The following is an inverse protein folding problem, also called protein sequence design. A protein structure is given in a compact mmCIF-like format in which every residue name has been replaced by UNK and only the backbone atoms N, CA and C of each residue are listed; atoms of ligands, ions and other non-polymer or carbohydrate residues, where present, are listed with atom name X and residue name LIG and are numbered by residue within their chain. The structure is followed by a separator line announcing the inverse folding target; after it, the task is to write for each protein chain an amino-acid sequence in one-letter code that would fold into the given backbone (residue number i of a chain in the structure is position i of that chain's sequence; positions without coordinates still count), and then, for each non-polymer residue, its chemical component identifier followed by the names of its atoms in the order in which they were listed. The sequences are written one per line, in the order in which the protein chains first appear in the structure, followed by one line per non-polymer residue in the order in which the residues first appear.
data_IF_379856415224
#
_entry.id   IF_379856415224
#
_cell.length_a   1.000
_cell.length_b   1.000
_cell.length_c   1.000
_cell.angle_alpha   90.00
_cell.angle_beta   90.00
_cell.angle_gamma   90.00
#
_symmetry.space_group_name_H-M   'P 1'
#
loop_
_entity.id
_entity.type
_entity.pdbx_description
1 polymer ?
#
# COMPACT_ATOMS: atom_id res chain seq x y z
N UNK A 1 43.52 29.36 15.54
CA UNK A 1 45.01 29.32 14.46
C UNK A 1 44.74 27.64 14.20
N UNK A 2 44.89 27.08 12.68
CA UNK A 2 43.90 26.75 12.12
C UNK A 2 43.88 25.59 11.54
N UNK A 3 43.04 24.51 10.56
CA UNK A 3 43.34 23.55 9.74
C UNK A 3 43.09 22.40 10.02
N UNK A 4 42.83 21.31 10.00
CA UNK A 4 42.17 20.72 8.40
C UNK A 4 41.29 19.69 7.75
N UNK A 5 40.43 20.21 6.73
CA UNK A 5 39.84 19.25 6.45
C UNK A 5 40.97 17.79 6.06
N UNK A 6 40.34 16.44 6.18
CA UNK A 6 39.70 16.34 4.58
C UNK A 6 38.04 15.01 4.91
N UNK A 7 37.73 15.69 3.72
CA UNK A 7 36.46 14.04 3.23
C UNK A 7 37.35 13.83 2.03
N UNK A 8 37.62 12.22 1.53
CA UNK A 8 36.07 11.75 1.60
C UNK A 8 36.72 9.83 1.73
N UNK A 9 35.14 9.65 1.95
CA UNK A 9 34.74 7.91 1.40
C UNK A 9 35.73 7.24 2.30
N UNK A 10 35.28 6.22 2.50
CA UNK A 10 34.56 4.82 2.06
C UNK A 10 33.99 3.25 3.31
N UNK A 11 33.90 2.72 2.73
CA UNK A 11 32.94 1.38 3.12
C UNK A 11 33.98 0.29 4.19
N UNK A 12 33.33 -0.13 5.53
CA UNK A 12 34.00 -1.07 6.16
C UNK A 12 33.41 -2.37 5.78
N UNK A 13 34.36 -3.20 5.65
CA UNK A 13 34.66 -5.11 5.26
C UNK A 13 33.97 -5.87 5.90
N UNK A 14 32.78 -5.46 6.84
CA UNK A 14 32.25 -6.62 7.82
C UNK A 14 31.23 -6.37 7.90
N UNK A 15 29.81 -6.36 7.59
CA UNK A 15 28.37 -6.25 7.24
C UNK A 15 28.17 -6.24 8.32
N UNK A 16 28.50 -5.40 9.07
CA UNK A 16 27.29 -4.66 10.33
C UNK A 16 26.50 -3.37 10.40
N UNK A 17 25.32 -4.11 9.66
CA UNK A 17 24.17 -2.88 9.82
C UNK A 17 24.47 -2.00 11.12
N UNK A 18 24.93 -0.54 11.35
CA UNK A 18 24.97 0.42 11.95
C UNK A 18 23.65 0.94 12.16
N UNK A 19 23.06 1.25 13.00
CA UNK A 19 21.85 2.03 12.79
C UNK A 19 22.27 3.45 12.64
N UNK A 20 21.97 3.99 11.34
CA UNK A 20 21.72 5.56 11.32
C UNK A 20 21.36 6.03 12.37
N UNK A 21 21.50 6.65 13.63
CA UNK A 21 20.84 7.59 14.28
C UNK A 21 20.14 8.76 13.37
N UNK A 22 19.27 9.09 12.94
CA UNK A 22 18.80 9.97 12.46
C UNK A 22 18.26 11.04 13.51
N UNK A 23 18.66 12.29 13.46
CA UNK A 23 18.30 13.23 14.41
C UNK A 23 16.84 13.66 13.64
N UNK A 24 16.00 13.77 14.63
CA UNK A 24 14.62 14.31 14.18
C UNK A 24 15.01 15.26 13.06
N UNK A 25 13.82 15.06 12.43
CA UNK A 25 13.79 16.39 11.35
C UNK A 25 13.40 17.45 11.62
N UNK A 26 14.32 18.48 11.43
CA UNK A 26 13.66 19.80 11.93
C UNK A 26 13.20 20.71 10.84
N UNK A 27 12.18 20.64 10.85
CA UNK A 27 11.25 21.96 10.71
C UNK A 27 12.27 22.90 10.92
N UNK A 28 12.47 23.85 10.40
CA UNK A 28 13.10 25.28 11.13
C UNK A 28 12.18 26.19 11.79
N UNK A 29 12.26 26.46 13.06
CA UNK A 29 11.58 27.01 14.31
C UNK A 29 10.44 27.57 13.19
N UNK A 30 10.53 28.12 12.87
CA UNK A 30 9.73 29.31 11.90
C UNK A 30 9.17 29.29 10.65
N UNK A 31 8.85 27.58 9.91
CA UNK A 31 8.52 27.22 8.85
C UNK A 31 7.22 27.08 8.94
N UNK A 32 6.18 27.31 8.56
CA UNK A 32 4.63 27.05 8.32
C UNK A 32 4.13 26.54 7.02
N UNK A 33 3.86 24.93 7.40
CA UNK A 33 3.11 24.06 6.83
C UNK A 33 1.90 24.03 6.95
N UNK A 34 1.04 24.08 6.04
CA UNK A 34 -0.48 24.17 6.28
C UNK A 34 -1.15 22.65 5.26
N UNK A 35 -1.34 21.75 5.36
CA UNK A 35 -2.56 20.98 4.58
C UNK A 35 -3.85 21.65 4.77
N UNK A 36 -3.96 21.95 3.25
CA UNK A 36 -5.86 22.33 3.03
C UNK A 36 -5.97 20.53 2.81
N UNK A 37 -6.59 20.58 3.72
CA UNK A 37 -7.45 19.27 4.09
C UNK A 37 -8.97 19.83 3.89
N UNK A 38 -9.20 19.87 2.56
CA UNK A 38 -11.20 19.99 2.35
C UNK A 38 -11.79 18.73 2.88
N UNK A 39 -12.30 18.30 3.98
CA UNK A 39 -13.69 17.87 4.44
C UNK A 39 -13.37 18.30 5.56
N UNK A 40 -14.82 18.70 6.33
CA UNK A 40 -16.09 19.25 7.53
C UNK A 40 -16.36 18.16 7.99
N UNK A 41 -15.87 16.88 8.21
CA UNK A 41 -16.20 15.86 8.93
C UNK A 41 -15.22 15.29 9.65
N UNK A 42 -14.83 15.96 11.45
CA UNK A 42 -14.37 15.33 12.42
C UNK A 42 -15.51 14.22 13.11
N UNK A 43 -14.29 12.85 13.18
CA UNK A 43 -14.03 12.38 14.77
C UNK A 43 -13.81 10.63 14.16
N UNK A 44 -12.65 10.60 15.19
CA UNK A 44 -12.05 9.36 15.26
C UNK A 44 -11.15 9.11 14.79
N UNK A 45 -9.90 9.87 14.92
CA UNK A 45 -8.76 9.14 14.77
C UNK A 45 -8.29 8.58 15.71
N UNK A 46 -7.55 6.99 15.78
CA UNK A 46 -6.54 6.54 16.48
C UNK A 46 -6.13 7.80 17.35
N UNK A 47 -5.26 7.70 18.37
CA UNK A 47 -4.28 7.99 19.38
C UNK A 47 -3.23 7.26 19.33
N UNK A 48 -2.01 7.72 18.17
CA UNK A 48 -0.63 7.31 18.20
C UNK A 48 -0.47 6.13 19.09
N UNK A 49 -0.54 6.68 20.31
CA UNK A 49 -0.49 6.02 22.06
C UNK A 49 -1.46 5.11 21.72
N UNK A 50 -2.25 4.51 21.43
CA UNK A 50 -3.20 3.41 21.37
C UNK A 50 -2.52 2.10 20.58
N UNK A 51 -1.64 2.68 20.04
CA UNK A 51 -1.04 1.51 18.77
C UNK A 51 0.34 0.87 19.43
N UNK A 52 -0.45 -0.05 20.41
CA UNK A 52 0.58 -0.85 21.31
C UNK A 52 2.03 -1.04 20.13
N UNK A 53 2.87 -1.07 20.65
CA UNK A 53 4.41 -1.55 20.00
C UNK A 53 3.84 -2.62 18.88
N UNK A 54 3.76 -2.45 17.87
CA UNK A 54 3.84 -3.42 17.02
C UNK A 54 5.37 -3.80 16.33
N UNK A 55 5.80 -4.43 16.47
CA UNK A 55 6.77 -5.50 15.82
C UNK A 55 6.89 -5.34 14.56
N UNK A 56 6.86 -4.59 14.51
CA UNK A 56 6.40 -3.96 12.90
C UNK A 56 7.30 -2.95 12.07
N UNK A 57 7.34 -2.59 10.70
CA UNK A 57 7.97 -2.39 9.88
C UNK A 57 8.35 -0.72 10.43
N UNK A 58 10.09 -1.01 10.49
CA UNK A 58 9.99 0.67 9.73
C UNK A 58 10.13 0.75 8.47
N UNK A 59 9.33 1.57 8.21
CA UNK A 59 9.13 2.31 7.13
C UNK A 59 10.59 2.66 6.64
N UNK A 60 11.07 1.95 5.59
CA UNK A 60 13.44 2.27 5.22
C UNK A 60 12.81 3.19 3.94
N UNK A 61 13.66 4.19 3.85
CA UNK A 61 14.36 4.86 2.61
C UNK A 61 14.26 3.45 1.82
N UNK A 62 13.97 3.41 0.63
CA UNK A 62 13.78 2.49 -0.23
C UNK A 62 14.88 2.79 -1.38
N UNK A 63 15.39 4.31 -1.03
CA UNK A 63 16.57 5.00 -1.95
C UNK A 63 16.00 6.05 -2.40
N UNK A 64 17.09 7.01 -3.24
CA UNK A 64 16.20 8.46 -3.64
C UNK A 64 16.19 8.37 -5.02
N UNK A 65 15.27 8.89 -5.77
CA UNK A 65 15.45 9.05 -7.22
C UNK A 65 15.22 10.51 -7.34
N UNK A 66 15.96 10.57 -8.91
CA UNK A 66 15.82 12.56 -9.46
C UNK A 66 15.25 12.07 -10.31
N UNK A 67 14.64 13.09 -10.98
CA UNK A 67 13.78 13.19 -11.93
C UNK A 67 14.51 12.61 -13.42
N UNK A 68 14.37 11.92 -14.69
CA UNK A 68 14.80 11.69 -15.48
C UNK A 68 14.80 12.73 -16.72
N UNK A 69 13.51 13.69 -16.66
CA UNK A 69 13.01 14.55 -17.84
C UNK A 69 12.54 15.78 -16.76
N UNK A 70 12.31 17.05 -17.19
CA UNK A 70 11.84 17.95 -16.70
C UNK A 70 10.92 18.77 -18.12
N UNK A 71 9.98 19.30 -18.14
CA UNK A 71 9.36 20.68 -19.19
C UNK A 71 8.65 21.57 -18.34
N UNK A 72 8.47 22.88 -18.96
CA UNK A 72 7.76 24.12 -18.52
C UNK A 72 6.45 24.00 -19.24
N UNK A 73 4.99 23.66 -19.12
CA UNK A 73 3.93 24.38 -20.08
C UNK A 73 4.00 26.05 -20.31
N UNK A 74 3.49 26.57 -21.05
CA UNK A 74 3.02 27.59 -21.58
C UNK A 74 2.63 28.54 -20.32
N UNK A 75 1.70 27.73 -19.68
CA UNK A 75 1.44 28.52 -18.19
C UNK A 75 2.40 28.46 -16.97
N UNK A 76 3.63 28.33 -17.12
CA UNK A 76 4.36 28.66 -16.58
C UNK A 76 4.70 27.21 -15.36
N UNK A 77 4.38 26.10 -15.83
CA UNK A 77 4.09 25.33 -14.60
C UNK A 77 5.58 24.23 -15.19
N UNK A 78 6.51 23.98 -14.36
CA UNK A 78 7.45 22.82 -13.93
C UNK A 78 6.59 21.86 -14.15
N UNK A 79 7.08 20.75 -14.84
CA UNK A 79 6.50 19.14 -14.64
C UNK A 79 8.05 18.48 -14.54
N UNK A 80 7.92 17.45 -13.63
CA UNK A 80 9.29 16.70 -13.92
C UNK A 80 8.68 15.02 -13.35
N UNK A 81 9.31 14.27 -14.54
CA UNK A 81 9.05 12.83 -14.77
C UNK A 81 10.38 12.09 -14.29
N UNK A 82 10.22 11.27 -12.67
CA UNK A 82 11.00 10.08 -12.39
C UNK A 82 11.23 9.16 -13.11
N UNK A 83 10.77 8.79 -14.22
CA UNK A 83 11.20 7.87 -15.05
C UNK A 83 10.34 6.81 -14.30
N UNK A 84 9.75 6.52 -12.81
CA UNK A 84 8.94 5.47 -12.44
C UNK A 84 8.28 5.85 -11.68
N UNK A 85 6.98 5.01 -11.53
CA UNK A 85 5.77 5.08 -10.40
C UNK A 85 6.15 4.69 -9.34
N UNK A 86 6.36 5.77 -7.73
CA UNK A 86 6.50 5.31 -6.16
C UNK A 86 5.77 5.92 -5.50
N UNK A 87 5.67 5.16 -4.57
CA UNK A 87 5.29 5.66 -3.34
C UNK A 87 6.10 6.27 -2.23
N UNK A 88 5.72 7.77 -2.11
CA UNK A 88 6.90 8.75 -1.17
C UNK A 88 6.45 10.17 -1.34
N UNK A 89 7.59 11.17 -1.38
CA UNK A 89 7.24 12.21 -1.20
C UNK A 89 8.70 13.00 -2.20
N UNK A 90 8.96 14.25 -2.14
CA UNK A 90 10.03 14.97 -2.70
C UNK A 90 10.46 16.16 -1.52
N UNK A 91 11.82 15.96 -1.52
CA UNK A 91 12.85 17.10 -1.55
C UNK A 91 12.83 17.68 -2.47
N UNK A 92 12.73 19.16 -2.24
CA UNK A 92 12.54 20.25 -3.02
C UNK A 92 13.40 21.67 -2.59
N UNK A 93 14.40 21.78 -4.05
CA UNK A 93 15.19 23.39 -3.68
C UNK A 93 14.37 24.57 -4.02
N UNK A 94 13.99 25.47 -3.17
CA UNK A 94 13.89 26.35 -4.10
C UNK A 94 14.68 27.90 -3.81
N UNK A 95 14.81 28.62 -4.39
CA UNK A 95 15.18 30.05 -4.07
C UNK A 95 14.10 31.54 -4.30
N UNK A 96 13.79 32.39 -3.81
CA UNK A 96 12.56 33.20 -3.80
C UNK A 96 12.54 33.95 -2.80
N UNK A 97 11.47 35.28 -2.38
CA UNK A 97 11.27 36.22 -1.69
C UNK A 97 10.49 35.37 -0.31
N UNK A 98 10.41 36.20 0.90
CA UNK A 98 9.40 35.80 1.82
C UNK A 98 7.97 35.50 1.64
N UNK A 99 7.25 34.80 1.84
CA UNK A 99 5.93 34.67 1.92
C UNK A 99 5.22 34.12 0.20
N UNK A 100 6.60 33.96 -0.34
CA UNK A 100 6.62 33.05 -2.08
C UNK A 100 5.50 31.90 -1.47
N UNK A 101 4.72 31.46 -2.13
CA UNK A 101 3.91 30.55 -1.92
C UNK A 101 4.28 29.23 -2.91
N UNK A 102 4.69 28.28 -3.20
CA UNK A 102 4.76 27.30 -3.99
C UNK A 102 3.60 26.45 -3.90
N UNK A 103 3.06 25.78 -5.18
CA UNK A 103 2.05 24.42 -5.11
C UNK A 103 2.72 23.47 -5.53
N UNK A 104 2.58 22.51 -5.37
CA UNK A 104 2.87 21.36 -5.72
C UNK A 104 2.36 20.34 -5.67
N UNK A 105 1.84 19.42 -7.18
CA UNK A 105 1.04 18.22 -6.75
C UNK A 105 2.03 17.33 -7.56
N UNK A 106 1.19 15.66 -7.03
CA UNK A 106 1.27 14.94 -7.48
C UNK A 106 0.40 13.78 -8.52
N UNK A 107 1.35 12.96 -8.99
CA UNK A 107 0.22 11.83 -10.07
C UNK A 107 1.36 10.89 -10.37
N UNK A 108 0.03 9.58 -11.11
CA UNK A 108 0.88 8.30 -11.52
C UNK A 108 1.05 8.84 -13.07
N UNK A 109 0.15 9.14 -13.67
CA UNK A 109 0.00 9.35 -15.09
C UNK A 109 0.01 10.74 -15.50
N UNK A 110 0.22 11.18 -17.16
CA UNK A 110 -0.09 12.56 -17.52
C UNK A 110 -1.73 12.06 -18.25
N UNK A 111 -2.25 13.43 -18.08
CA UNK A 111 -3.35 13.84 -19.24
C UNK A 111 -2.48 13.18 -20.87
N UNK A 112 -3.78 12.09 -20.96
CA UNK A 112 -3.96 11.81 -23.17
C UNK A 112 -4.27 13.07 -23.23
N UNK A 113 -3.53 13.21 -24.65
CA UNK A 113 -3.60 14.62 -25.28
C UNK A 113 -5.36 14.30 -25.91
N UNK A 114 -6.18 15.09 -25.63
CA UNK A 114 -7.63 15.27 -25.61
C UNK A 114 -7.30 14.87 -27.43
N UNK A 115 -7.81 14.86 -28.51
CA UNK A 115 -8.27 14.63 -30.13
C UNK A 115 -8.92 15.97 -30.10
N UNK A 116 -8.78 16.90 -29.49
CA UNK A 116 -9.48 18.33 -29.60
C UNK A 116 -8.47 19.50 -29.58
N UNK A 117 -8.14 19.72 -31.04
CA UNK A 117 -7.08 21.26 -31.40
C UNK A 117 -6.60 21.79 -30.38
N UNK A 118 -4.81 21.50 -30.50
CA UNK A 118 -3.94 22.14 -30.65
C UNK A 118 -3.24 22.79 -29.26
N UNK A 119 -3.71 21.76 -28.13
CA UNK A 119 -2.96 21.81 -26.66
C UNK A 119 -2.12 20.60 -26.72
N UNK A 120 -0.79 20.95 -26.63
CA UNK A 120 -0.77 19.68 -26.30
C UNK A 120 0.00 19.64 -24.75
N UNK A 121 -1.29 18.91 -23.89
CA UNK A 121 -0.87 19.14 -22.82
C UNK A 121 -0.61 17.88 -21.67
N UNK A 122 0.98 18.00 -21.43
CA UNK A 122 1.46 16.75 -20.89
C UNK A 122 1.26 17.52 -19.45
N UNK A 123 0.51 16.98 -19.05
CA UNK A 123 -0.04 17.65 -17.45
C UNK A 123 -0.58 16.66 -17.00
N UNK A 124 -0.37 16.66 -15.09
CA UNK A 124 -1.24 15.41 -14.41
C UNK A 124 -2.38 15.28 -14.58
N UNK A 125 -2.60 13.60 -14.86
CA UNK A 125 -3.76 13.70 -14.53
C UNK A 125 -4.23 12.90 -12.95
N UNK A 126 -5.20 13.65 -12.47
CA UNK A 126 -5.61 13.64 -10.79
C UNK A 126 -7.08 12.69 -10.41
N UNK A 127 -7.80 12.57 -11.47
CA UNK A 127 -9.28 12.14 -11.67
C UNK A 127 -9.45 10.91 -10.89
N UNK A 128 -8.12 10.08 -11.31
CA UNK A 128 -8.14 8.56 -10.20
C UNK A 128 -7.90 8.29 -9.08
N UNK A 129 -7.11 9.64 -8.88
CA UNK A 129 -6.91 9.95 -6.99
C UNK A 129 -8.23 10.47 -6.42
N UNK A 130 -9.80 10.49 -6.97
CA UNK A 130 -10.69 11.20 -6.36
C UNK A 130 -10.71 12.18 -5.28
N UNK A 131 -11.09 11.70 -3.95
CA UNK A 131 -10.69 12.58 -3.28
C UNK A 131 -9.37 12.95 -2.26
N UNK A 132 -8.35 12.35 -3.26
CA UNK A 132 -6.94 12.39 -2.75
C UNK A 132 -6.63 13.71 -3.68
N UNK A 133 -6.33 14.98 -2.95
CA UNK A 133 -5.95 16.14 -3.46
C UNK A 133 -4.72 15.95 -3.85
N UNK A 134 -3.53 15.47 -3.46
CA UNK A 134 -2.17 14.78 -3.68
C UNK A 134 -1.69 15.79 -3.47
N UNK A 135 -1.60 16.84 -3.22
CA UNK A 135 -0.80 18.90 -3.00
C UNK A 135 -0.36 18.61 -2.16
N UNK A 136 0.72 19.64 -2.40
CA UNK A 136 1.52 20.20 -0.97
C UNK A 136 1.31 21.74 -1.26
N UNK A 137 1.62 22.58 -0.03
CA UNK A 137 1.71 24.22 -0.10
C UNK A 137 2.92 24.44 0.88
N UNK A 138 4.10 24.89 0.14
CA UNK A 138 5.16 25.43 0.87
C UNK A 138 5.41 27.32 0.78
N UNK A 139 5.07 27.41 1.76
CA UNK A 139 5.51 29.12 1.85
C UNK A 139 7.04 29.47 2.28
N UNK A 140 7.69 30.44 1.43
CA UNK A 140 9.50 30.01 1.47
C UNK A 140 9.75 31.39 2.71
N UNK A 141 10.62 31.38 3.39
CA UNK A 141 11.17 32.15 4.22
C UNK A 141 12.20 32.95 3.65
N UNK A 142 12.38 32.75 2.73
CA UNK A 142 12.95 34.17 1.89
C UNK A 142 14.42 34.10 2.09
N UNK A 143 14.75 32.50 2.29
CA UNK A 143 16.74 32.20 2.80
C UNK A 143 17.53 32.99 0.97
N UNK A 144 18.67 33.80 1.66
CA UNK A 144 19.27 34.38 0.77
C UNK A 144 20.35 33.86 -0.46
N UNK A 145 20.16 32.32 -0.01
CA UNK A 145 20.88 31.24 -1.06
C UNK A 145 19.75 30.42 -1.30
N UNK A 146 19.34 29.50 -0.69
CA UNK A 146 18.50 28.20 -0.77
C UNK A 146 17.80 27.86 0.18
N UNK A 147 16.04 27.11 0.13
CA UNK A 147 15.54 26.57 0.87
C UNK A 147 14.94 25.13 0.90
N UNK A 148 15.43 24.43 1.47
CA UNK A 148 15.06 22.98 1.36
C UNK A 148 13.63 22.27 1.90
N UNK A 149 12.50 22.41 0.91
CA UNK A 149 11.10 21.72 1.42
C UNK A 149 11.10 20.26 1.12
N UNK A 150 10.74 19.43 2.55
CA UNK A 150 10.51 18.18 2.25
C UNK A 150 9.42 17.77 3.47
N UNK A 151 8.26 17.06 2.97
CA UNK A 151 6.89 16.35 3.51
C UNK A 151 7.53 15.42 4.67
N UNK A 152 6.77 15.42 5.69
CA UNK A 152 6.98 15.04 7.04
C UNK A 152 5.82 14.26 7.62
N UNK A 153 4.45 14.20 6.72
CA UNK A 153 3.46 13.58 7.41
C UNK A 153 2.59 13.44 6.15
N UNK A 154 2.77 13.34 4.95
CA UNK A 154 2.37 13.24 3.97
C UNK A 154 3.25 12.02 2.88
N UNK A 155 2.40 10.99 1.91
CA UNK A 155 3.00 10.00 1.44
C UNK A 155 1.76 9.94 0.08
N UNK A 156 2.72 10.45 -1.06
CA UNK A 156 1.78 10.29 -2.75
C UNK A 156 2.74 8.50 -3.64
N UNK A 157 1.61 8.80 -4.07
CA UNK A 157 1.66 7.47 -4.98
C UNK A 157 2.21 8.20 -6.52
N UNK A 158 3.23 8.65 -7.11
CA UNK A 158 3.13 9.26 -8.17
C UNK A 158 4.67 9.37 -9.22
N UNK A 159 4.43 9.14 -10.55
CA UNK A 159 5.57 9.24 -11.05
C UNK A 159 6.01 10.64 -11.90
N UNK A 160 5.01 11.23 -11.52
CA UNK A 160 4.84 12.91 -11.89
C UNK A 160 4.69 13.56 -10.48
N UNK A 161 5.18 15.27 -10.63
CA UNK A 161 4.90 15.91 -10.25
C UNK A 161 5.29 17.17 -10.57
N UNK A 162 4.47 18.29 -10.62
CA UNK A 162 4.20 19.64 -11.12
C UNK A 162 4.36 20.48 -10.11
N UNK A 163 5.06 21.65 -10.41
CA UNK A 163 5.47 22.64 -9.50
C UNK A 163 4.81 24.26 -9.96
N UNK A 164 3.59 25.22 -9.32
CA UNK A 164 2.92 25.61 -10.35
C UNK A 164 3.35 27.49 -9.79
N UNK A 165 4.22 28.19 -11.03
CA UNK A 165 4.74 29.66 -10.69
C UNK A 165 5.52 29.10 -9.75
N UNK A 166 7.15 28.48 -10.10
CA UNK A 166 8.73 28.46 -9.33
C UNK A 166 8.86 29.53 -9.06
N UNK A 167 9.59 29.92 -8.00
CA UNK A 167 10.09 31.51 -7.18
C UNK A 167 11.44 31.31 -7.84
N UNK A 168 11.85 30.32 -9.25
CA UNK A 168 13.13 30.45 -9.36
C UNK A 168 13.09 29.47 -10.95
N UNK A 169 14.20 29.55 -11.40
CA UNK A 169 14.31 28.64 -12.36
C UNK A 169 14.82 27.21 -11.84
N UNK A 170 13.76 26.34 -12.25
CA UNK A 170 14.04 24.71 -11.63
C UNK A 170 14.94 24.01 -12.42
N UNK A 171 15.91 23.18 -11.77
CA UNK A 171 16.71 21.84 -12.68
C UNK A 171 16.61 20.84 -11.90
N UNK A 172 16.84 19.66 -12.94
CA UNK A 172 16.47 18.31 -12.13
C UNK A 172 17.22 17.97 -11.19
N UNK A 173 18.34 18.87 -10.91
CA UNK A 173 19.12 18.90 -9.06
C UNK A 173 18.74 19.28 -8.26
N UNK A 174 17.56 19.90 -8.63
CA UNK A 174 16.65 20.82 -7.29
C UNK A 174 15.60 19.92 -6.77
N UNK A 175 15.52 18.38 -6.89
CA UNK A 175 14.58 17.74 -6.73
C UNK A 175 15.08 16.16 -6.60
N UNK A 176 14.77 15.78 -5.41
CA UNK A 176 14.81 14.60 -4.87
C UNK A 176 13.62 13.99 -4.55
N UNK A 177 13.43 12.65 -4.88
CA UNK A 177 12.46 11.88 -4.18
C UNK A 177 12.79 10.84 -3.40
N UNK A 178 13.00 10.56 -2.20
CA UNK A 178 12.82 9.56 -1.20
C UNK A 178 11.68 8.53 -1.44
N UNK A 179 11.61 7.07 -1.61
CA UNK A 179 10.29 6.57 -1.98
C UNK A 179 10.65 4.92 -0.68
N UNK A 180 9.79 4.88 -0.41
CA UNK A 180 8.71 3.98 0.65
C UNK A 180 9.25 2.42 0.28
N UNK A 181 9.86 1.34 0.81
CA UNK A 181 9.98 0.22 1.01
C UNK A 181 9.73 -0.02 2.52
N UNK A 182 8.07 -0.70 2.55
CA UNK A 182 8.08 -1.67 3.82
C UNK A 182 9.40 -3.13 3.83
N UNK A 183 9.92 -2.85 4.79
CA UNK A 183 11.07 -4.21 4.84
C UNK A 183 10.18 -5.84 5.25
N UNK A 184 8.58 -5.79 5.28
CA UNK A 184 8.37 -6.84 5.26
C UNK A 184 6.78 -6.83 4.07
N UNK A 185 5.82 -7.39 4.65
CA UNK A 185 4.29 -7.43 3.95
C UNK A 185 3.35 -6.59 4.74
N UNK A 186 2.88 -5.26 4.18
CA UNK A 186 1.83 -4.89 4.96
C UNK A 186 0.91 -5.43 4.66
N UNK A 187 -0.23 -6.27 5.68
CA UNK A 187 -1.55 -6.78 5.69
C UNK A 187 -2.44 -5.94 6.16
N UNK A 188 -3.48 -5.06 5.16
CA UNK A 188 -4.42 -4.64 5.25
C UNK A 188 -5.57 -5.54 5.45
N UNK A 189 -6.23 -5.84 6.74
CA UNK A 189 -7.40 -6.71 6.81
C UNK A 189 -8.53 -6.17 6.62
N UNK A 190 -8.99 -7.05 5.26
CA UNK A 190 -10.11 -7.26 4.89
C UNK A 190 -11.06 -8.45 5.71
N UNK A 191 -11.57 -7.92 6.86
CA UNK A 191 -12.01 -8.53 8.06
C UNK A 191 -12.93 -8.31 9.22
N UNK A 192 -14.30 -8.62 9.69
CA UNK A 192 -14.88 -8.51 10.55
C UNK A 192 -14.02 -8.88 11.82
N UNK A 193 -13.70 -7.65 12.47
CA UNK A 193 -13.42 -8.49 14.02
C UNK A 193 -14.31 -8.40 15.07
N UNK A 194 -15.37 -9.61 15.60
CA UNK A 194 -16.50 -9.21 16.12
C UNK A 194 -16.11 -8.17 17.53
N UNK A 195 -14.94 -8.10 17.78
CA UNK A 195 -14.67 -6.89 19.05
C UNK A 195 -14.44 -6.25 18.87
N UNK A 196 -14.04 -5.32 17.40
CA UNK A 196 -13.47 -3.97 17.26
C UNK A 196 -14.38 -3.94 16.22
N UNK A 197 -15.41 -3.14 16.05
CA UNK A 197 -16.47 -2.86 14.79
C UNK A 197 -15.86 -1.43 13.92
N UNK A 198 -14.82 -1.38 12.95
CA UNK A 198 -13.92 -0.81 12.17
C UNK A 198 -13.75 -0.47 10.84
N UNK A 199 -14.71 0.47 10.61
CA UNK A 199 -13.74 1.65 9.46
C UNK A 199 -14.77 1.34 8.28
N UNK A 200 -15.56 0.02 7.39
CA UNK A 200 -15.95 0.41 6.31
C UNK A 200 -17.12 -1.02 5.93
N UNK A 201 -17.27 -2.08 7.24
CA UNK A 201 -18.12 -2.39 6.53
C UNK A 201 -19.21 -3.83 7.68
N UNK A 202 -20.12 -3.75 7.76
CA UNK A 202 -21.65 -4.35 8.53
C UNK A 202 -21.64 -5.64 7.61
N UNK A 203 -20.70 -6.11 6.84
CA UNK A 203 -21.07 -7.57 5.78
C UNK A 203 -20.31 -8.60 6.45
N UNK A 204 -20.90 -9.73 5.41
CA UNK A 204 -20.22 -11.45 5.95
C UNK A 204 -18.81 -10.94 5.12
N UNK A 205 -18.35 -11.86 5.49
CA UNK A 205 -16.06 -11.70 5.05
C UNK A 205 -16.29 -12.33 3.48
N UNK A 206 -16.10 -11.57 2.47
CA UNK A 206 -16.16 -12.94 1.30
C UNK A 206 -15.04 -14.09 1.38
N UNK A 207 -15.17 -14.74 1.41
CA UNK A 207 -14.21 -16.22 1.08
C UNK A 207 -13.02 -15.82 0.63
N UNK A 208 -13.10 -15.13 -0.75
CA UNK A 208 -11.92 -14.90 -1.67
C UNK A 208 -10.77 -14.06 -0.81
N UNK A 209 -11.50 -13.13 -0.38
CA UNK A 209 -10.19 -11.99 0.64
C UNK A 209 -9.85 -12.59 2.21
N UNK A 210 -10.82 -13.21 2.62
CA UNK A 210 -10.86 -13.53 3.80
C UNK A 210 -9.76 -15.06 3.75
N UNK A 211 -9.56 -16.01 2.62
CA UNK A 211 -8.66 -16.87 2.49
C UNK A 211 -7.06 -15.98 2.31
N UNK A 212 -7.15 -15.15 2.39
CA UNK A 212 -5.50 -14.40 2.58
C UNK A 212 -4.92 -14.99 4.00
N UNK A 213 -5.93 -14.85 5.36
CA UNK A 213 -5.30 -15.58 6.44
C UNK A 213 -4.62 -17.02 6.42
N UNK A 214 -5.27 -18.11 6.34
CA UNK A 214 -5.01 -19.00 5.73
C UNK A 214 -4.13 -19.52 4.60
N UNK A 215 -4.23 -18.76 3.99
CA UNK A 215 -2.91 -18.52 2.58
C UNK A 215 -1.37 -18.05 3.07
N UNK A 216 -1.76 -16.98 3.51
CA UNK A 216 -0.43 -16.20 3.61
C UNK A 216 0.36 -16.82 5.17
N UNK A 217 -0.22 -17.64 6.19
CA UNK A 217 -0.23 -18.28 6.67
C UNK A 217 0.83 -19.34 6.85
N UNK A 218 0.41 -20.18 5.93
CA UNK A 218 0.84 -21.05 5.07
C UNK A 218 1.62 -21.06 4.23
N UNK A 219 1.99 -20.11 3.13
CA UNK A 219 3.22 -19.28 2.64
C UNK A 219 4.71 -18.92 3.88
N UNK A 220 4.13 -18.02 5.09
CA UNK A 220 5.45 -17.83 5.53
C UNK A 220 6.17 -19.14 5.99
N UNK A 221 4.83 -20.04 6.74
CA UNK A 221 5.78 -21.37 6.90
C UNK A 221 6.29 -22.06 5.95
N UNK A 222 5.89 -22.15 4.48
CA UNK A 222 6.39 -22.26 3.15
C UNK A 222 7.90 -22.18 3.07
N UNK A 223 7.85 -20.35 3.35
CA UNK A 223 9.18 -19.96 2.72
C UNK A 223 10.29 -19.61 3.77
N UNK A 224 9.90 -20.21 5.00
CA UNK A 224 10.87 -19.62 6.49
C UNK A 224 11.03 -20.59 6.97
N UNK A 225 9.90 -21.65 7.14
CA UNK A 225 9.88 -22.67 7.68
C UNK A 225 9.45 -22.47 9.27
N UNK A 226 8.60 -21.60 9.33
CA UNK A 226 8.01 -20.62 10.80
C UNK A 226 6.80 -21.40 11.37
N UNK A 227 7.10 -22.35 12.10
CA UNK A 227 6.13 -22.61 12.81
C UNK A 227 5.31 -22.13 13.94
N UNK A 228 6.60 -20.73 14.41
CA UNK A 228 5.31 -19.81 15.29
C UNK A 228 3.97 -19.49 14.59
N UNK A 229 4.35 -18.83 13.55
CA UNK A 229 3.19 -18.11 13.01
C UNK A 229 2.38 -19.32 12.34
N UNK A 230 2.51 -20.64 12.41
CA UNK A 230 1.28 -21.06 12.27
C UNK A 230 0.56 -21.44 13.62
N UNK A 231 1.55 -21.92 14.45
CA UNK A 231 0.67 -21.88 15.88
C UNK A 231 -0.38 -20.67 16.55
N UNK A 232 0.35 -19.21 16.25
CA UNK A 232 -0.49 -18.19 16.40
C UNK A 232 -1.47 -18.60 16.09
N UNK A 233 -1.98 -18.56 14.67
CA UNK A 233 -2.58 -18.20 13.68
C UNK A 233 -4.03 -19.55 13.84
N UNK A 234 -3.60 -20.60 14.08
CA UNK A 234 -4.30 -22.10 13.73
C UNK A 234 -5.73 -22.16 14.38
N UNK A 235 -6.01 -21.59 15.67
CA UNK A 235 -7.13 -21.37 16.17
C UNK A 235 -8.17 -20.66 15.69
N UNK A 236 -7.79 -19.45 14.95
CA UNK A 236 -8.28 -18.11 13.90
C UNK A 236 -8.62 -19.21 13.04
N UNK A 237 -7.91 -19.85 11.99
CA UNK A 237 -8.34 -20.07 10.82
C UNK A 237 -8.98 -21.83 10.96
N UNK A 238 -9.11 -22.15 12.58
CA UNK A 238 -9.89 -23.34 12.37
C UNK A 238 -11.66 -22.28 12.76
N UNK A 239 -11.44 -21.49 13.21
CA UNK A 239 -12.85 -20.75 13.65
C UNK A 239 -13.19 -20.24 12.72
N UNK A 240 -12.70 -19.80 10.83
CA UNK A 240 -12.87 -19.36 10.46
C UNK A 240 -13.51 -20.44 9.06
N UNK A 241 -12.93 -21.38 8.83
CA UNK A 241 -13.43 -22.97 8.29
C UNK A 241 -14.72 -23.20 8.85
N UNK A 242 -14.98 -23.27 10.66
CA UNK A 242 -16.01 -23.59 10.71
C UNK A 242 -17.23 -22.00 10.57
N UNK A 243 -16.70 -21.36 10.55
CA UNK A 243 -17.53 -20.15 10.07
C UNK A 243 -17.87 -20.40 8.42
N UNK A 244 -17.07 -20.77 7.71
CA UNK A 244 -17.44 -20.89 6.06
C UNK A 244 -18.54 -22.18 6.14
N UNK A 245 -17.89 -23.28 6.68
CA UNK A 245 -19.01 -24.69 6.90
C UNK A 245 -20.24 -24.52 7.63
N UNK A 246 -20.63 -23.33 8.43
CA UNK A 246 -21.68 -22.79 8.46
C UNK A 246 -22.69 -22.01 7.49
N UNK A 247 -22.10 -21.63 6.85
CA UNK A 247 -22.96 -21.10 5.39
C UNK A 247 -23.06 -22.24 5.15
N UNK A 248 -21.96 -23.40 4.17
CA UNK A 248 -21.95 -23.95 3.54
C UNK A 248 -23.03 -25.36 4.10
N UNK A 249 -23.46 -25.23 4.74
CA UNK A 249 -24.32 -26.02 5.83
C UNK A 249 -25.69 -25.31 5.40
N UNK A 250 -25.82 -24.14 5.53
CA UNK A 250 -26.93 -23.31 4.83
C UNK A 250 -27.53 -23.24 3.21
N UNK A 251 -26.15 -23.13 2.26
CA UNK A 251 -26.43 -22.85 1.12
C UNK A 251 -26.32 -24.09 0.07
N UNK A 252 -25.38 -24.52 0.55
CA UNK A 252 -24.50 -25.87 -0.42
C UNK A 252 -23.80 -24.73 -0.70
N UNK A 253 -22.34 -25.88 -1.79
CA UNK A 253 -21.49 -25.03 -2.56
C UNK A 253 -22.17 -24.56 -4.08
N UNK A 254 -23.27 -25.26 -4.67
CA UNK A 254 -23.89 -24.51 -5.67
C UNK A 254 -24.15 -22.96 -5.76
N UNK A 255 -24.66 -23.04 -4.78
CA UNK A 255 -25.43 -21.46 -4.14
C UNK A 255 -24.51 -20.49 -3.14
N UNK A 256 -23.05 -20.69 -3.00
CA UNK A 256 -22.35 -20.68 -1.51
C UNK A 256 -21.92 -18.98 -2.28
N UNK A 257 -21.82 -17.71 -1.74
CA UNK A 257 -21.71 -16.95 -2.25
C UNK A 257 -20.53 -15.92 -2.22
N UNK A 258 -20.66 -15.28 -3.08
CA UNK A 258 -18.99 -14.38 -2.70
C UNK A 258 -19.16 -12.68 -3.53
N UNK A 259 -19.04 -11.70 -2.99
CA UNK A 259 -19.00 -10.45 -2.92
C UNK A 259 -18.49 -9.91 -4.21
N UNK A 260 -16.96 -10.25 -4.03
CA UNK A 260 -16.20 -9.67 -5.06
C UNK A 260 -15.87 -10.62 -6.35
N UNK A 261 -15.44 -11.87 -5.79
CA UNK A 261 -15.14 -13.34 -6.46
C UNK A 261 -14.10 -12.58 -7.93
N UNK A 262 -14.03 -13.00 -9.06
CA UNK A 262 -13.23 -12.88 -9.58
C UNK A 262 -13.05 -11.39 -10.47
N UNK A 263 -12.23 -9.97 -9.22
CA UNK A 263 -12.35 -9.05 -9.49
C UNK A 263 -11.39 -8.58 -10.41
N UNK A 264 -12.61 -7.92 -11.59
CA UNK A 264 -11.93 -7.36 -12.52
C UNK A 264 -10.80 -8.00 -13.98
N UNK A 265 -12.04 -9.44 -13.86
CA UNK A 265 -11.48 -10.13 -15.27
C UNK A 265 -11.33 -8.99 -16.51
N UNK A 266 -10.33 -9.72 -17.42
CA UNK A 266 -9.98 -8.69 -18.66
C UNK A 266 -10.95 -8.93 -19.39
N UNK A 267 -11.40 -7.72 -19.81
CA UNK A 267 -12.78 -7.54 -21.26
C UNK A 267 -12.31 -8.08 -22.28
N UNK A 268 -13.12 -9.13 -23.07
CA UNK A 268 -15.18 -8.58 -22.49
C UNK A 268 -15.47 -9.82 -22.12
N UNK A 269 -14.89 -10.69 -21.47
CA UNK A 269 -15.18 -11.97 -20.55
C UNK A 269 -16.15 -11.46 -19.35
N UNK A 270 -17.13 -12.24 -19.13
CA UNK A 270 -17.55 -11.61 -17.94
C UNK A 270 -17.04 -12.54 -16.55
N UNK A 271 -17.28 -11.99 -15.33
CA UNK A 271 -16.85 -12.58 -14.13
C UNK A 271 -17.10 -14.16 -13.63
N UNK A 272 -15.82 -14.89 -13.27
CA UNK A 272 -16.43 -16.27 -13.61
C UNK A 272 -17.86 -16.50 -12.31
N UNK A 273 -18.40 -17.55 -12.24
CA UNK A 273 -19.24 -18.07 -11.51
C UNK A 273 -19.02 -17.85 -10.05
N UNK A 274 -19.49 -16.46 -9.01
CA UNK A 274 -18.76 -16.77 -7.80
C UNK A 274 -18.78 -18.10 -6.97
N UNK A 275 -20.21 -18.51 -6.81
CA UNK A 275 -20.75 -20.18 -6.51
C UNK A 275 -19.43 -20.65 -6.71
N UNK A 276 -18.67 -21.01 -8.01
CA UNK A 276 -17.47 -21.50 -8.34
C UNK A 276 -16.63 -21.43 -7.70
N UNK A 277 -16.11 -19.89 -7.65
CA UNK A 277 -14.91 -19.28 -6.91
C UNK A 277 -14.80 -19.73 -5.34
N UNK A 278 -15.87 -19.56 -4.61
CA UNK A 278 -16.26 -18.94 -3.23
C UNK A 278 -16.48 -20.71 -2.98
N UNK A 279 -16.98 -21.38 -3.81
CA UNK A 279 -16.42 -22.73 -3.17
C UNK A 279 -14.93 -23.38 -3.27
N UNK A 280 -14.46 -23.24 -4.23
CA UNK A 280 -13.22 -23.28 -4.53
C UNK A 280 -11.93 -22.80 -3.32
N UNK A 281 -12.31 -21.35 -3.00
CA UNK A 281 -11.54 -21.26 -2.05
C UNK A 281 -11.62 -21.50 -0.21
N UNK A 282 -12.97 -22.38 -0.17
CA UNK A 282 -13.76 -22.95 0.73
C UNK A 282 -13.02 -24.18 0.49
N UNK A 283 -12.51 -24.94 -0.56
CA UNK A 283 -11.95 -25.96 -0.38
C UNK A 283 -10.51 -25.85 0.00
N UNK A 284 -9.73 -25.25 -0.71
CA UNK A 284 -8.72 -24.33 -0.72
C UNK A 284 -8.18 -24.23 1.02
N UNK A 285 -9.01 -23.43 1.53
CA UNK A 285 -8.85 -23.14 2.80
C UNK A 285 -8.55 -24.29 4.06
N UNK A 286 -9.72 -25.69 3.60
CA UNK A 286 -10.02 -26.87 4.09
C UNK A 286 -8.90 -27.76 3.97
N UNK A 287 -8.32 -27.70 2.89
CA UNK A 287 -7.20 -28.25 2.49
C UNK A 287 -5.52 -27.67 3.26
N UNK A 288 -5.91 -25.87 3.29
CA UNK A 288 -4.14 -25.44 4.04
C UNK A 288 -4.43 -25.72 5.66
N UNK A 289 -5.96 -26.13 5.74
CA UNK A 289 -6.57 -26.67 7.57
C UNK A 289 -5.27 -27.39 7.80
N UNK A 290 -5.94 -28.84 6.92
CA UNK A 290 -5.59 -30.15 6.73
C UNK A 290 -3.59 -30.25 7.13
N UNK A 291 -2.97 -29.39 6.46
CA UNK A 291 -1.56 -29.31 5.96
C UNK A 291 -0.99 -28.80 7.09
N UNK A 292 -1.55 -27.59 7.43
CA UNK A 292 -1.52 -27.15 8.88
C UNK A 292 -1.22 -28.25 10.01
N UNK A 293 -2.75 -28.84 10.28
CA UNK A 293 -2.87 -29.46 11.43
C UNK A 293 -2.27 -30.58 11.27
N UNK A 294 -1.54 -31.44 10.04
CA UNK A 294 -0.88 -32.45 10.19
C UNK A 294 0.96 -31.70 10.57
N UNK A 295 1.43 -30.66 10.48
CA UNK A 295 2.35 -30.38 10.80
C UNK A 295 2.65 -29.36 12.26
N UNK A 296 1.70 -29.66 13.00
CA UNK A 296 1.71 -29.17 14.39
C UNK A 296 1.08 -30.26 15.39
N UNK A 297 1.11 -31.72 14.40
CA UNK A 297 0.03 -32.98 14.98
C UNK A 297 -0.70 -32.69 15.52
N UNK A 298 -1.36 -32.07 14.97
CA UNK A 298 -3.30 -31.98 15.62
C UNK A 298 -4.01 -33.19 14.92
N UNK A 299 -3.35 -34.51 15.09
CA UNK A 299 -4.09 -35.56 13.94
C UNK A 299 -5.52 -35.57 14.02
N UNK A 300 -6.48 -35.12 15.19
CA UNK A 300 -8.02 -35.44 15.34
C UNK A 300 -8.62 -34.20 14.52
N UNK A 301 -7.97 -33.02 14.48
CA UNK A 301 -8.43 -32.01 13.10
C UNK A 301 -7.69 -32.64 11.89
N UNK A 302 -6.71 -32.69 11.88
CA UNK A 302 -6.60 -33.32 10.38
C UNK A 302 -7.22 -34.73 9.69
N UNK A 303 -7.88 -35.40 10.68
CA UNK A 303 -8.64 -37.03 10.01
C UNK A 303 -10.38 -35.81 9.88
N UNK A 304 -10.64 -35.29 11.01
CA UNK A 304 -12.23 -34.22 10.99
C UNK A 304 -12.18 -33.60 9.63
N UNK A 305 -10.94 -32.76 9.73
CA UNK A 305 -10.69 -31.79 8.27
C UNK A 305 -10.82 -32.78 6.91
N UNK A 306 -9.87 -33.88 6.97
CA UNK A 306 -9.86 -35.01 5.79
C UNK A 306 -11.34 -34.91 5.31
N UNK A 307 -11.95 -35.54 6.08
CA UNK A 307 -13.24 -35.65 5.58
C UNK A 307 -14.31 -35.31 5.58
N UNK A 308 -14.49 -33.79 5.99
CA UNK A 308 -15.02 -32.32 5.29
C UNK A 308 -14.38 -32.32 3.77
N UNK A 309 -13.20 -32.37 3.70
CA UNK A 309 -12.31 -31.79 2.27
C UNK A 309 -13.21 -33.15 1.63
N UNK A 310 -12.78 -34.21 1.50
CA UNK A 310 -13.59 -35.48 0.48
C UNK A 310 -15.00 -34.67 0.14
N UNK A 311 -15.41 -34.67 1.03
CA UNK A 311 -17.02 -34.29 0.70
C UNK A 311 -17.28 -33.17 0.27
N UNK A 312 -16.41 -32.15 0.40
CA UNK A 312 -16.28 -30.91 -0.50
C UNK A 312 -16.01 -31.28 -1.55
N UNK A 313 -15.06 -31.95 -2.26
CA UNK A 313 -14.00 -32.19 -3.18
C UNK A 313 -15.60 -33.20 -3.75
N UNK A 314 -15.92 -34.07 -3.40
CA UNK A 314 -17.28 -34.56 -4.54
C UNK A 314 -18.18 -33.61 -4.72
N UNK A 315 -18.71 -32.90 -3.70
CA UNK A 315 -19.78 -31.46 -3.99
C UNK A 315 -19.22 -30.86 -5.16
N UNK A 316 -18.43 -30.47 -4.55
CA UNK A 316 -17.53 -29.36 -6.01
C UNK A 316 -17.69 -30.11 -7.44
N UNK A 317 -16.92 -31.17 -7.48
CA UNK A 317 -16.88 -31.84 -8.80
C UNK A 317 -18.36 -32.18 -9.44
N UNK A 318 -19.25 -32.87 -8.79
CA UNK A 318 -20.68 -32.87 -9.08
C UNK A 318 -21.87 -31.80 -9.47
N UNK A 319 -21.30 -30.43 -8.67
CA UNK A 319 -21.97 -28.90 -8.78
C UNK A 319 -21.24 -28.46 -10.22
N UNK A 320 -20.23 -28.37 -10.62
CA UNK A 320 -19.34 -27.93 -11.61
C UNK A 320 -18.92 -28.23 -12.53
N UNK A 321 -18.20 -29.34 -12.28
CA UNK A 321 -17.39 -29.87 -13.55
C UNK A 321 -18.44 -30.69 -14.43
N UNK A 322 -18.42 -30.11 -15.77
CA UNK A 322 -19.31 -30.72 -16.63
C UNK A 322 -18.27 -31.25 -17.95
N UNK A 323 -18.34 -32.41 -18.43
CA UNK A 323 -17.61 -33.07 -19.34
C UNK A 323 -18.15 -32.83 -20.57
N UNK A 324 -18.87 -31.75 -21.09
CA UNK A 324 -19.11 -31.96 -22.23
C UNK A 324 -18.67 -30.91 -23.22
#
# INVERSE_FOLDING_TARGET
MPESMPAPLNSSRNGSLVLQDMLPIRAGSDALHFEVMTDSQQQDYLDPKDIGEIKGAKLTDGGILKPVAMWTSDSGIDTFDLGQNIAGWCRLRFQGPHGFGVYIRYGEVLTQPVVSTNHSTRNIYTENLRDATASNTYILRGDSVSEIYESTFTIHGFRYLSIFGPPNELTLDDVECPFLMANYLIFLPVGNNPSKPNWRSNYPSDPNWSSAMPTITWQVYRHYSDVQTLKDYYDHIVAYVKYLHGIYNATGLANFTVRFGDWIPPPPEPMTNGSLIGSFDFLHDVNLLINMSQVLGKKEDTDTYSALYQKLAEEFHQAFYNTS
#
